data_IF_453704360657
#
_entry.id   IF_453704360657
#
_cell.length_a   1.000
_cell.length_b   1.000
_cell.length_c   1.000
_cell.angle_alpha   90.00
_cell.angle_beta   90.00
_cell.angle_gamma   90.00
#
_symmetry.space_group_name_H-M   'P 1'
#
loop_
_entity.id
_entity.type
_entity.pdbx_description
1 polymer ?
#
# COMPACT_ATOMS: atom_id res chain seq x y z
N UNK A 1 26.67 -13.53 -24.63
CA UNK A 1 27.54 -13.21 -25.58
C UNK A 1 27.65 -11.92 -26.50
N UNK A 2 28.02 -10.63 -26.20
CA UNK A 2 27.85 -9.93 -26.61
C UNK A 2 28.20 -9.64 -28.09
N UNK A 3 28.02 -9.31 -29.34
CA UNK A 3 28.19 -9.25 -30.82
C UNK A 3 29.08 -7.86 -31.13
N UNK A 4 28.57 -6.86 -30.37
CA UNK A 4 29.66 -5.63 -30.76
C UNK A 4 28.80 -4.62 -29.68
N UNK A 5 29.29 -3.17 -29.86
CA UNK A 5 28.70 -2.51 -29.22
C UNK A 5 28.42 -1.08 -29.99
N UNK A 6 27.76 0.23 -29.61
CA UNK A 6 26.96 1.39 -30.07
C UNK A 6 27.20 2.19 -29.26
N UNK A 7 28.70 3.08 -29.55
CA UNK A 7 28.83 4.43 -28.73
C UNK A 7 28.83 5.77 -29.56
N UNK A 8 29.27 6.51 -28.24
CA UNK A 8 28.96 8.34 -29.46
C UNK A 8 27.63 8.48 -29.70
N UNK A 9 26.27 8.16 -29.19
CA UNK A 9 25.02 8.13 -29.28
C UNK A 9 25.04 9.99 -29.14
N UNK A 10 24.43 10.56 -30.29
CA UNK A 10 24.09 11.90 -30.38
C UNK A 10 22.87 12.03 -31.83
N UNK A 11 21.80 13.18 -31.57
CA UNK A 11 20.99 13.42 -32.28
C UNK A 11 21.98 14.19 -33.57
N UNK A 12 21.55 13.55 -34.67
CA UNK A 12 21.83 14.46 -35.86
C UNK A 12 21.52 16.00 -35.88
N UNK A 13 22.36 16.13 -37.19
CA UNK A 13 22.25 17.58 -37.28
C UNK A 13 21.87 18.35 -38.78
N UNK A 14 21.19 19.03 -39.08
CA UNK A 14 21.02 19.55 -40.42
C UNK A 14 19.79 18.46 -40.56
N UNK A 15 19.36 17.89 -41.83
CA UNK A 15 19.03 16.88 -42.72
C UNK A 15 18.88 15.58 -41.93
N UNK A 16 19.77 15.56 -40.67
CA UNK A 16 19.50 13.87 -40.04
C UNK A 16 18.74 14.49 -38.68
N UNK A 17 18.60 15.60 -38.39
CA UNK A 17 18.48 16.71 -36.96
C UNK A 17 17.05 15.63 -36.41
N UNK A 18 16.60 14.75 -37.20
CA UNK A 18 15.08 13.95 -36.59
C UNK A 18 15.80 12.75 -36.06
N UNK A 19 16.86 12.15 -36.51
CA UNK A 19 17.68 11.29 -36.50
C UNK A 19 18.60 10.94 -35.31
N UNK A 20 18.89 9.58 -34.34
CA UNK A 20 19.91 9.65 -33.69
C UNK A 20 20.68 8.86 -34.01
N UNK A 21 22.18 9.36 -34.14
CA UNK A 21 23.17 8.50 -34.50
C UNK A 21 24.26 8.10 -33.87
N UNK A 22 24.90 7.03 -34.18
CA UNK A 22 25.32 6.00 -33.49
C UNK A 22 27.03 5.47 -34.16
N UNK A 23 27.85 5.52 -33.72
CA UNK A 23 29.46 4.88 -33.84
C UNK A 23 29.11 3.60 -33.18
N UNK A 24 29.47 2.35 -34.32
CA UNK A 24 29.04 1.06 -33.85
C UNK A 24 30.27 -0.04 -34.06
N UNK A 25 30.94 -0.44 -32.36
CA UNK A 25 31.88 -1.23 -32.87
C UNK A 25 31.59 -2.84 -32.64
N UNK A 26 31.39 -3.17 -33.90
CA UNK A 26 31.39 -4.45 -34.23
C UNK A 26 32.61 -5.45 -33.88
N UNK A 27 32.36 -6.62 -33.09
CA UNK A 27 33.01 -7.63 -32.98
C UNK A 27 33.35 -9.28 -33.24
N UNK A 28 31.63 -9.59 -33.88
CA UNK A 28 31.28 -10.70 -34.25
C UNK A 28 31.44 -10.50 -35.85
N UNK A 29 32.35 -11.55 -36.23
CA UNK A 29 32.56 -11.93 -37.97
C UNK A 29 31.03 -11.71 -38.46
N UNK A 30 30.12 -12.92 -38.22
CA UNK A 30 29.06 -13.13 -38.91
C UNK A 30 27.99 -11.61 -39.32
N UNK A 31 27.97 -11.01 -37.93
CA UNK A 31 27.27 -9.61 -38.34
C UNK A 31 28.30 -8.36 -38.57
N UNK A 32 29.29 -8.57 -39.03
CA UNK A 32 30.46 -7.44 -39.63
C UNK A 32 30.21 -7.69 -41.03
N UNK A 33 30.25 -9.18 -41.52
CA UNK A 33 29.76 -9.81 -43.10
C UNK A 33 28.55 -9.20 -43.37
N UNK A 34 27.56 -9.38 -42.42
CA UNK A 34 26.02 -8.56 -42.80
C UNK A 34 25.77 -7.68 -42.96
N UNK A 35 26.62 -6.60 -42.28
CA UNK A 35 26.53 -5.30 -42.61
C UNK A 35 27.14 -4.66 -43.42
N UNK A 36 28.36 -5.26 -43.94
CA UNK A 36 29.13 -5.08 -45.35
C UNK A 36 28.08 -5.61 -46.31
N UNK A 37 27.57 -6.81 -46.35
CA UNK A 37 26.38 -7.37 -47.18
C UNK A 37 25.57 -6.44 -47.85
N UNK A 38 25.25 -5.43 -47.01
CA UNK A 38 24.03 -4.18 -46.97
C UNK A 38 23.27 -4.17 -45.65
N UNK A 39 23.45 -5.40 -44.70
CA UNK A 39 22.52 -4.99 -43.45
C UNK A 39 22.07 -3.85 -42.67
N UNK A 40 21.17 -3.11 -42.78
CA UNK A 40 21.24 -1.79 -41.94
C UNK A 40 20.17 -1.73 -40.85
N UNK A 41 19.80 -2.71 -40.36
CA UNK A 41 18.84 -3.50 -39.15
C UNK A 41 19.84 -3.68 -38.32
N UNK A 42 20.02 -3.38 -36.90
CA UNK A 42 21.30 -4.23 -36.05
C UNK A 42 20.07 -3.79 -34.50
N UNK A 43 19.85 -5.06 -34.40
CA UNK A 43 19.38 -5.02 -32.64
C UNK A 43 20.42 -4.88 -31.59
N UNK A 44 20.17 -4.03 -30.76
CA UNK A 44 20.79 -3.81 -29.81
C UNK A 44 21.22 -4.53 -28.26
N UNK A 45 20.09 -5.76 -28.61
CA UNK A 45 19.62 -6.37 -27.56
C UNK A 45 18.54 -5.83 -26.89
N UNK A 46 18.05 -6.77 -26.08
CA UNK A 46 16.28 -6.36 -24.76
C UNK A 46 16.69 -4.96 -24.05
N UNK A 47 17.02 -3.85 -24.88
CA UNK A 47 16.75 -2.83 -23.86
C UNK A 47 17.88 -1.66 -24.72
N UNK A 48 16.38 -0.60 -24.77
CA UNK A 48 16.92 0.48 -24.91
C UNK A 48 15.90 2.02 -24.75
N UNK A 49 16.10 2.76 -24.39
CA UNK A 49 14.84 4.02 -24.26
C UNK A 49 15.68 5.13 -24.16
N UNK A 50 15.32 6.34 -25.14
CA UNK A 50 16.07 7.59 -25.18
C UNK A 50 15.11 8.72 -24.29
N UNK A 51 15.62 8.91 -23.33
CA UNK A 51 15.23 10.20 -23.03
C UNK A 51 16.07 10.98 -23.09
N UNK A 52 15.36 12.54 -22.96
CA UNK A 52 16.35 13.73 -23.86
C UNK A 52 16.41 14.64 -22.82
N UNK A 53 17.11 15.24 -22.11
CA UNK A 53 17.65 16.49 -20.70
C UNK A 53 18.46 17.22 -20.97
N UNK A 54 18.35 18.03 -21.09
CA UNK A 54 19.88 19.44 -21.36
C UNK A 54 20.73 18.81 -22.12
N UNK A 55 20.84 17.78 -23.49
CA UNK A 55 21.73 17.67 -24.32
C UNK A 55 22.43 16.75 -24.04
N UNK A 56 22.47 16.07 -23.29
CA UNK A 56 23.19 14.46 -22.60
C UNK A 56 21.96 13.46 -22.23
N UNK A 57 23.23 12.49 -23.08
CA UNK A 57 21.85 10.64 -22.37
C UNK A 57 22.71 10.36 -21.57
N UNK A 58 21.81 9.45 -20.78
CA UNK A 58 22.01 8.84 -19.31
C UNK A 58 21.89 7.15 -19.82
N UNK A 59 22.47 6.21 -19.58
CA UNK A 59 22.23 4.74 -19.83
C UNK A 59 21.81 4.03 -18.81
N UNK A 60 20.53 3.18 -19.43
CA UNK A 60 20.07 2.01 -18.07
C UNK A 60 20.20 0.88 -19.06
N UNK A 61 20.25 -0.10 -18.50
CA UNK A 61 20.79 -1.59 -18.82
C UNK A 61 19.98 -2.20 -17.98
N UNK A 62 18.93 -3.47 -18.85
CA UNK A 62 18.16 -4.63 -17.64
C UNK A 62 16.76 -4.01 -18.05
N UNK A 63 16.03 -2.76 -18.06
CA UNK A 63 14.53 -2.59 -18.77
C UNK A 63 13.98 -2.89 -19.72
N UNK A 64 12.49 -3.52 -19.45
CA UNK A 64 11.39 -3.73 -20.51
C UNK A 64 10.96 -2.14 -20.52
N UNK A 65 10.35 -1.57 -21.65
CA UNK A 65 9.53 0.06 -21.64
C UNK A 65 8.28 -0.52 -22.29
N UNK A 66 7.35 -0.57 -21.42
CA UNK A 66 5.89 -0.19 -22.01
C UNK A 66 5.31 1.27 -21.85
N UNK A 67 4.90 1.33 -23.03
CA UNK A 67 3.89 2.67 -23.20
C UNK A 67 2.89 2.36 -22.40
N UNK A 68 2.35 2.57 -20.82
CA UNK A 68 1.54 2.12 -20.29
C UNK A 68 0.33 2.91 -20.63
N UNK A 69 0.05 3.19 -21.12
CA UNK A 69 -1.01 4.49 -21.74
C UNK A 69 -1.93 3.45 -23.07
N UNK A 70 -1.33 2.58 -23.75
CA UNK A 70 -1.20 1.60 -24.21
C UNK A 70 -1.50 0.44 -23.97
N UNK A 71 -1.56 -0.39 -22.71
CA UNK A 71 -1.61 -1.33 -22.17
C UNK A 71 -2.29 -1.42 -20.67
N UNK A 72 -3.41 -0.50 -20.74
CA UNK A 72 -3.87 -0.36 -19.61
C UNK A 72 -4.38 -1.91 -18.99
N UNK A 73 -4.16 -2.74 -19.55
CA UNK A 73 -4.37 -4.28 -18.75
C UNK A 73 -3.15 -4.58 -17.89
N UNK A 74 -2.27 -4.15 -17.78
CA UNK A 74 -0.75 -4.24 -17.46
C UNK A 74 -0.85 -3.91 -15.94
N UNK A 75 -0.80 -4.82 -15.30
CA UNK A 75 -0.63 -4.15 -14.12
C UNK A 75 0.26 -3.97 -13.17
N UNK A 76 1.15 -3.19 -13.35
CA UNK A 76 2.44 -2.53 -12.86
C UNK A 76 2.55 -2.56 -11.44
N UNK A 77 2.46 -4.09 -10.73
CA UNK A 77 2.26 -3.77 -9.14
C UNK A 77 4.19 -5.14 -8.94
N UNK A 78 4.78 -3.96 -7.90
CA UNK A 78 5.91 -4.63 -7.37
C UNK A 78 5.56 -5.60 -6.17
N UNK A 79 4.16 -6.17 -5.79
CA UNK A 79 4.22 -7.32 -5.25
C UNK A 79 3.72 -8.63 -5.92
N UNK A 80 3.56 -8.22 -7.32
CA UNK A 80 3.58 -9.14 -8.16
C UNK A 80 4.35 -9.78 -9.09
N UNK A 81 4.40 -8.46 -9.72
CA UNK A 81 5.70 -8.52 -10.77
C UNK A 81 6.75 -7.82 -10.51
N UNK A 82 8.31 -8.64 -11.44
CA UNK A 82 9.43 -7.99 -11.45
C UNK A 82 9.30 -6.32 -12.13
N UNK A 83 10.44 -5.80 -12.24
CA UNK A 83 10.88 -4.62 -12.77
C UNK A 83 11.47 -3.58 -11.85
N UNK A 84 11.39 -2.31 -12.43
CA UNK A 84 11.76 -1.40 -11.78
C UNK A 84 10.68 -0.20 -11.38
N UNK A 85 10.80 0.07 -10.42
CA UNK A 85 9.67 1.15 -9.43
C UNK A 85 10.38 2.18 -8.61
N UNK A 86 9.73 3.64 -8.70
CA UNK A 86 10.04 4.36 -8.66
C UNK A 86 9.62 4.66 -7.19
N UNK A 87 10.20 4.94 -5.93
CA UNK A 87 9.63 5.02 -4.38
C UNK A 87 8.76 5.94 -4.42
N UNK A 88 7.69 6.47 -3.96
CA UNK A 88 6.84 7.86 -3.42
C UNK A 88 5.95 7.75 -4.70
N UNK A 89 6.10 6.66 -5.68
CA UNK A 89 5.30 6.67 -7.18
C UNK A 89 4.88 5.37 -7.00
N UNK A 90 5.04 4.37 -7.63
CA UNK A 90 5.07 2.65 -7.48
C UNK A 90 4.99 2.09 -6.49
N UNK A 91 6.16 2.21 -5.37
CA UNK A 91 5.89 1.99 -3.46
C UNK A 91 6.32 2.89 -3.16
N UNK A 92 5.20 3.17 -2.33
CA UNK A 92 6.11 4.39 -1.03
C UNK A 92 7.45 3.79 -0.13
N UNK A 93 7.90 4.26 0.66
CA UNK A 93 8.79 4.30 1.15
C UNK A 93 8.64 3.86 2.38
N UNK A 94 9.63 2.84 2.83
CA UNK A 94 9.57 1.67 4.19
C UNK A 94 10.17 0.73 3.96
N UNK A 95 10.15 -0.53 4.51
CA UNK A 95 10.88 -1.41 5.18
C UNK A 95 10.32 -2.92 4.58
N UNK A 96 10.70 -3.20 3.44
CA UNK A 96 9.67 -4.81 2.76
C UNK A 96 10.86 -5.79 2.99
N UNK A 97 10.20 -6.86 2.82
CA UNK A 97 10.33 -8.18 2.59
C UNK A 97 10.44 -8.88 1.40
N UNK A 98 11.55 -9.19 0.43
CA UNK A 98 11.47 -9.72 -0.34
C UNK A 98 11.55 -11.18 -0.58
N UNK A 99 10.80 -12.05 -1.32
CA UNK A 99 11.00 -13.16 -1.71
C UNK A 99 11.10 -13.42 -3.38
N UNK A 100 11.82 -14.83 -3.95
CA UNK A 100 11.63 -15.26 -5.04
C UNK A 100 10.38 -15.22 -5.81
N UNK A 101 10.02 -15.47 -6.86
CA UNK A 101 9.19 -15.91 -7.53
C UNK A 101 9.25 -17.24 -7.55
N UNK A 102 7.79 -18.14 -8.13
CA UNK A 102 7.82 -19.43 -7.99
C UNK A 102 8.46 -19.54 -9.34
N UNK A 103 8.91 -20.93 -8.79
CA UNK A 103 9.43 -21.73 -9.72
C UNK A 103 11.01 -20.97 -9.72
N UNK A 104 11.20 -20.01 -9.38
CA UNK A 104 13.23 -19.40 -9.67
C UNK A 104 14.20 -20.29 -8.82
N UNK A 105 15.41 -20.26 -9.05
CA UNK A 105 16.37 -20.91 -8.42
C UNK A 105 17.31 -20.01 -7.87
N UNK A 106 17.06 -18.52 -8.56
CA UNK A 106 17.98 -17.56 -8.24
C UNK A 106 17.25 -15.92 -8.75
N UNK A 107 17.09 -14.65 -7.70
CA UNK A 107 16.49 -13.71 -7.89
C UNK A 107 17.58 -12.60 -7.36
N UNK A 108 17.43 -11.70 -8.29
CA UNK A 108 18.55 -9.81 -8.10
C UNK A 108 17.53 -9.12 -7.68
N UNK A 109 18.32 -8.05 -6.89
CA UNK A 109 17.31 -6.89 -6.86
C UNK A 109 18.38 -5.66 -6.33
N UNK A 110 18.05 -4.60 -6.80
CA UNK A 110 19.06 -3.33 -6.03
C UNK A 110 18.07 -2.10 -6.03
N UNK A 111 18.91 -1.24 -5.58
CA UNK A 111 18.36 0.00 -5.09
C UNK A 111 19.65 1.11 -5.93
N UNK A 112 18.82 2.42 -6.25
CA UNK A 112 19.55 3.49 -6.10
C UNK A 112 18.85 5.21 -6.29
N UNK A 113 19.42 6.40 -5.90
CA UNK A 113 19.12 7.22 -5.32
C UNK A 113 18.48 7.98 -6.96
N UNK A 114 16.92 8.45 -6.91
CA UNK A 114 16.57 9.67 -8.15
C UNK A 114 17.12 11.07 -7.94
N UNK A 115 16.76 11.91 -8.71
CA UNK A 115 16.72 11.41 -10.32
C UNK A 115 18.05 11.05 -10.06
N UNK A 116 18.06 9.78 -11.22
CA UNK A 116 19.46 9.13 -11.95
C UNK A 116 19.96 9.90 -12.67
N UNK A 117 21.20 10.37 -11.71
CA UNK A 117 22.23 11.45 -12.63
C UNK A 117 23.28 10.62 -13.31
N UNK A 118 23.93 11.06 -14.66
CA UNK A 118 24.83 10.32 -15.45
C UNK A 118 25.52 9.89 -14.96
N UNK A 119 26.14 9.28 -13.33
CA UNK A 119 26.98 8.55 -12.93
C UNK A 119 25.74 7.79 -11.74
N UNK A 120 25.00 7.78 -11.69
CA UNK A 120 23.97 6.99 -10.52
C UNK A 120 23.47 5.22 -10.90
N UNK A 121 24.27 4.45 -10.62
CA UNK A 121 24.80 3.03 -10.72
C UNK A 121 23.39 2.68 -9.78
N UNK A 122 22.90 1.64 -10.09
CA UNK A 122 22.44 0.70 -8.92
C UNK A 122 23.23 0.33 -8.10
N UNK A 123 23.01 0.16 -7.02
CA UNK A 123 23.89 -0.72 -5.93
C UNK A 123 23.98 -2.27 -6.48
N UNK A 124 25.44 -2.78 -5.77
CA UNK A 124 25.58 -4.10 -6.57
C UNK A 124 24.30 -4.57 -6.15
N UNK A 125 23.82 -5.48 -7.09
CA UNK A 125 22.31 -6.39 -7.11
C UNK A 125 22.91 -7.39 -5.96
N UNK A 126 21.95 -7.28 -5.33
CA UNK A 126 22.23 -8.73 -4.10
C UNK A 126 20.84 -10.03 -4.42
N UNK A 127 21.88 -10.85 -4.52
CA UNK A 127 20.67 -12.32 -4.79
C UNK A 127 19.77 -12.79 -3.61
N UNK A 128 19.35 -13.69 -4.49
CA UNK A 128 18.20 -13.97 -3.39
C UNK A 128 17.99 -15.59 -4.02
N UNK A 129 18.22 -16.80 -3.09
CA UNK A 129 18.00 -17.58 -3.32
C UNK A 129 16.07 -18.17 -3.30
N UNK A 130 16.05 -19.65 -4.11
CA UNK A 130 14.59 -20.03 -3.38
C UNK A 130 14.41 -20.45 -2.25
N UNK A 131 13.85 -19.86 -1.39
CA UNK A 131 13.34 -20.25 -0.06
C UNK A 131 13.58 -18.89 0.83
N UNK A 132 14.63 -18.18 0.34
CA UNK A 132 15.30 -16.97 1.22
C UNK A 132 14.35 -15.93 0.90
N UNK A 133 14.46 -15.31 2.47
CA UNK A 133 13.69 -13.85 2.18
C UNK A 133 14.88 -12.93 2.86
N UNK A 134 14.74 -11.78 1.93
CA UNK A 134 15.72 -10.14 2.37
C UNK A 134 14.40 -8.97 2.79
N UNK A 135 15.31 -8.18 4.00
CA UNK A 135 14.67 -7.58 4.25
C UNK A 135 15.41 -6.33 3.15
N UNK A 136 14.61 -5.26 2.79
CA UNK A 136 15.30 -4.09 2.29
C UNK A 136 14.31 -2.79 2.54
N UNK A 137 14.90 -2.13 2.81
CA UNK A 137 14.69 -0.56 3.54
C UNK A 137 14.61 0.69 2.31
N UNK A 138 13.76 1.27 1.51
CA UNK A 138 13.72 2.13 0.67
C UNK A 138 13.05 3.59 0.92
N UNK A 139 13.60 4.45 0.57
CA UNK A 139 13.61 5.71 0.68
C UNK A 139 13.26 6.57 -0.15
N UNK A 140 12.36 8.03 -0.10
CA UNK A 140 11.50 8.67 -0.93
C UNK A 140 12.04 8.81 -2.22
N UNK A 141 11.52 8.83 -3.68
CA UNK A 141 12.64 8.95 -4.81
C UNK A 141 13.70 7.97 -4.92
N UNK A 142 13.92 7.07 -4.05
CA UNK A 142 14.68 5.95 -4.53
C UNK A 142 13.92 5.07 -5.68
N UNK A 143 14.64 4.36 -6.46
CA UNK A 143 14.46 3.28 -7.36
C UNK A 143 14.87 1.84 -6.96
N UNK A 144 14.00 1.12 -7.31
CA UNK A 144 13.85 -0.69 -6.86
C UNK A 144 14.04 -0.97 -7.88
N UNK A 145 14.95 -1.81 -8.42
CA UNK A 145 15.14 -3.07 -9.40
C UNK A 145 14.97 -4.46 -8.95
N UNK A 146 13.87 -5.16 -9.15
CA UNK A 146 13.36 -6.60 -8.71
C UNK A 146 13.47 -7.58 -10.54
N UNK A 147 14.54 -8.48 -10.25
CA UNK A 147 14.48 -9.36 -11.13
C UNK A 147 13.95 -11.10 -10.60
N UNK A 148 13.16 -11.37 -11.34
CA UNK A 148 12.61 -12.73 -10.40
C UNK A 148 12.28 -12.70 -9.25
N UNK A 149 12.38 -11.71 -8.28
CA UNK A 149 11.76 -11.55 -7.13
C UNK A 149 10.72 -10.32 -6.91
N UNK A 150 9.89 -10.18 -6.04
CA UNK A 150 8.79 -9.59 -5.20
C UNK A 150 8.90 -9.50 -3.85
N UNK A 151 7.61 -8.41 -3.42
CA UNK A 151 8.13 -8.12 -2.25
C UNK A 151 6.98 -9.04 -1.89
N UNK A 152 7.56 -10.17 -0.95
CA UNK A 152 6.87 -10.81 -0.14
C UNK A 152 5.54 -10.18 0.27
N UNK A 153 4.33 -11.12 -0.39
CA UNK A 153 2.93 -10.52 -0.24
C UNK A 153 2.59 -11.11 1.97
N UNK A 154 3.45 -10.98 2.50
CA UNK A 154 3.19 -10.85 3.75
C UNK A 154 2.46 -10.05 4.14
N UNK A 155 1.17 -10.26 4.23
CA UNK A 155 0.01 -9.06 4.21
C UNK A 155 0.30 -7.91 4.05
N UNK A 156 0.32 -7.48 2.77
CA UNK A 156 0.60 -6.03 1.93
C UNK A 156 1.14 -4.77 2.76
N UNK A 157 2.48 -4.93 3.06
CA UNK A 157 3.65 -4.12 3.74
C UNK A 157 3.78 -2.94 2.73
N UNK A 158 3.10 -2.71 2.39
CA UNK A 158 2.98 -1.04 1.94
C UNK A 158 1.92 -0.51 2.87
N UNK A 159 1.96 -0.07 4.25
CA UNK A 159 1.28 1.21 5.25
C UNK A 159 1.03 1.86 3.69
N UNK A 160 -0.01 1.49 3.17
CA UNK A 160 -0.88 2.85 2.51
C UNK A 160 -2.03 3.20 3.32
N UNK A 161 -1.12 4.56 3.84
CA UNK A 161 -1.70 5.30 5.00
C UNK A 161 -2.57 6.08 4.41
N UNK A 162 -4.00 6.36 3.51
CA UNK A 162 -4.62 6.98 3.49
C UNK A 162 -5.05 7.73 4.64
N UNK A 163 -5.04 9.38 4.28
CA UNK A 163 -5.19 10.30 5.29
C UNK A 163 -6.36 11.18 4.89
N UNK A 164 -7.04 11.20 5.47
CA UNK A 164 -8.14 12.06 5.16
C UNK A 164 -8.24 13.44 6.15
N UNK A 165 -7.37 14.71 6.09
CA UNK A 165 -7.15 15.82 7.09
C UNK A 165 -8.55 16.42 7.00
N UNK A 166 -9.90 16.48 5.84
CA UNK A 166 -11.39 17.11 5.92
C UNK A 166 -11.79 15.84 5.41
N UNK A 167 -13.50 16.33 5.89
CA UNK A 167 -14.57 16.00 5.28
C UNK A 167 -14.26 15.88 3.53
N UNK A 168 -14.82 14.69 3.13
CA UNK A 168 -15.05 14.71 0.70
C UNK A 168 -14.07 14.12 0.15
N UNK A 169 -12.90 13.24 1.19
CA UNK A 169 -12.01 12.25 0.39
C UNK A 169 -12.88 10.94 0.28
N UNK A 170 -13.61 11.05 -1.10
CA UNK A 170 -13.60 9.53 -1.97
C UNK A 170 -12.97 8.89 -2.34
N UNK A 171 -12.88 7.78 -2.14
CA UNK A 171 -11.75 7.16 -2.96
C UNK A 171 -12.45 5.32 -3.23
N UNK A 172 -12.28 5.64 -4.78
CA UNK A 172 -12.78 4.52 -5.64
C UNK A 172 -11.78 3.40 -5.29
N UNK A 173 -12.84 1.47 -4.88
CA UNK A 173 -11.81 0.54 -4.42
C UNK A 173 -12.01 0.07 -5.74
N UNK A 174 -10.65 -0.57 -6.40
CA UNK A 174 -10.06 -1.37 -7.13
C UNK A 174 -9.56 -0.32 -8.15
N UNK A 175 -9.33 0.77 -7.75
CA UNK A 175 -8.67 2.30 -8.09
C UNK A 175 -7.96 2.49 -7.75
N UNK A 176 -8.04 3.50 -6.60
CA UNK A 176 -7.54 4.59 -6.02
C UNK A 176 -7.02 3.46 -4.86
N UNK A 177 -7.87 3.07 -4.01
CA UNK A 177 -7.45 2.11 -2.94
C UNK A 177 -8.00 0.44 -3.66
N UNK A 178 -6.83 -0.77 -3.47
CA UNK A 178 -7.26 -1.68 -3.62
C UNK A 178 -8.05 -2.75 -2.96
N UNK A 179 -8.76 -3.31 -3.34
CA UNK A 179 -9.96 -4.45 -2.55
C UNK A 179 -9.07 -5.07 -1.25
N UNK A 180 -9.62 -5.23 -0.25
CA UNK A 180 -8.77 -6.41 1.37
C UNK A 180 -9.75 -5.47 2.29
N UNK A 181 -9.35 -6.28 3.83
CA UNK A 181 -9.59 -5.60 4.98
C UNK A 181 -8.64 -4.38 5.24
N UNK A 182 -9.13 -3.48 5.80
CA UNK A 182 -8.29 -2.22 6.35
C UNK A 182 -8.94 -1.77 7.40
N UNK A 183 -7.93 -1.01 8.58
CA UNK A 183 -8.39 -0.14 9.54
C UNK A 183 -8.29 1.50 9.26
N UNK A 184 -9.61 1.63 10.09
CA UNK A 184 -9.37 3.34 9.92
C UNK A 184 -9.15 3.13 11.30
N UNK A 185 -8.13 4.44 11.75
CA UNK A 185 -7.50 4.84 13.09
C UNK A 185 -7.49 5.92 13.59
N UNK A 186 -7.23 6.75 14.16
CA UNK A 186 -7.09 8.04 14.80
C UNK A 186 -6.77 7.80 16.23
N UNK A 187 -6.02 8.39 17.06
CA UNK A 187 -5.71 8.44 18.59
C UNK A 187 -6.75 9.64 18.98
N UNK A 188 -6.84 9.59 20.39
CA UNK A 188 -7.80 10.32 20.62
C UNK A 188 -6.99 11.90 20.83
N UNK A 189 -6.06 11.99 21.52
CA UNK A 189 -5.44 13.15 20.47
C UNK A 189 -5.63 14.03 19.34
N UNK A 190 -5.25 13.06 18.58
CA UNK A 190 -5.36 13.32 17.11
C UNK A 190 -6.80 13.95 16.91
N UNK A 191 -8.27 12.96 17.51
CA UNK A 191 -9.17 13.33 17.59
C UNK A 191 -9.83 14.54 18.14
N UNK A 192 -9.06 14.88 19.17
CA UNK A 192 -9.51 15.77 19.92
C UNK A 192 -8.86 17.18 19.46
N UNK A 193 -7.79 17.37 18.91
CA UNK A 193 -6.98 18.23 18.10
C UNK A 193 -7.45 18.43 16.83
N UNK A 194 -7.99 17.41 15.93
CA UNK A 194 -8.92 18.08 14.93
C UNK A 194 -10.52 18.61 15.24
N UNK A 195 -11.21 18.46 16.53
CA UNK A 195 -12.02 19.02 16.99
C UNK A 195 -11.79 20.19 17.54
N UNK A 196 -10.75 20.61 18.45
CA UNK A 196 -10.35 21.90 18.81
C UNK A 196 -10.10 22.96 17.05
N UNK A 197 -9.63 22.33 16.48
CA UNK A 197 -9.34 23.31 14.59
C UNK A 197 -10.32 23.36 14.29
N UNK A 198 -11.60 22.74 14.39
CA UNK A 198 -12.81 22.99 13.89
C UNK A 198 -13.95 23.62 14.66
N UNK A 199 -13.30 24.16 15.81
CA UNK A 199 -13.76 25.27 16.73
C UNK A 199 -14.89 24.47 17.46
N UNK A 200 -15.17 23.15 17.65
CA UNK A 200 -15.71 22.66 18.85
C UNK A 200 -15.47 22.77 20.16
N UNK A 201 -16.08 23.60 20.93
CA UNK A 201 -15.81 23.72 22.23
C UNK A 201 -16.20 22.53 23.33
N UNK A 202 -15.38 22.32 24.11
CA UNK A 202 -16.15 21.11 25.48
C UNK A 202 -16.97 21.67 25.59
N UNK A 203 -18.30 21.73 25.07
CA UNK A 203 -19.71 22.30 25.83
C UNK A 203 -20.15 20.34 26.11
N UNK A 204 -21.48 20.83 26.40
CA UNK A 204 -22.32 19.48 26.86
C UNK A 204 -22.90 18.67 25.76
N UNK A 205 -23.05 18.91 24.94
CA UNK A 205 -22.90 18.52 23.43
C UNK A 205 -21.78 18.05 22.52
N UNK A 206 -20.28 18.31 23.48
CA UNK A 206 -19.13 18.34 22.59
C UNK A 206 -18.91 16.78 21.44
N UNK A 207 -19.54 15.86 22.14
CA UNK A 207 -19.52 14.78 21.66
C UNK A 207 -20.25 14.37 20.14
N UNK A 208 -21.64 14.78 19.83
CA UNK A 208 -22.93 15.01 18.91
C UNK A 208 -21.86 15.78 17.94
N UNK A 209 -21.31 16.97 17.99
CA UNK A 209 -20.15 18.05 17.61
C UNK A 209 -18.84 17.01 16.84
N UNK A 210 -18.32 16.11 17.76
CA UNK A 210 -17.41 15.31 17.20
C UNK A 210 -17.84 14.33 16.46
N UNK A 211 -19.10 13.63 16.60
CA UNK A 211 -19.19 12.37 15.62
C UNK A 211 -19.44 12.93 14.20
N UNK A 212 -20.19 14.27 13.93
CA UNK A 212 -20.65 14.73 12.48
C UNK A 212 -18.95 14.95 12.18
N UNK A 213 -17.94 14.67 12.72
CA UNK A 213 -16.88 15.20 12.16
C UNK A 213 -15.70 13.92 11.82
N UNK A 214 -16.30 13.10 12.54
CA UNK A 214 -15.41 11.79 12.20
C UNK A 214 -16.18 10.21 11.88
N UNK A 215 -16.52 10.54 10.40
CA UNK A 215 -16.89 9.33 10.38
C UNK A 215 -15.97 8.02 8.97
N UNK A 216 -16.90 7.04 9.45
CA UNK A 216 -17.05 6.44 7.94
C UNK A 216 -18.33 5.91 6.93
N UNK A 217 -17.92 6.13 5.61
CA UNK A 217 -18.94 6.04 4.65
C UNK A 217 -18.68 4.96 3.58
N UNK A 218 -19.21 4.33 3.57
CA UNK A 218 -18.85 3.24 2.33
C UNK A 218 -20.20 3.04 1.45
N UNK A 219 -20.00 3.49 0.15
CA UNK A 219 -21.23 3.43 -0.52
C UNK A 219 -20.82 2.53 -1.85
N UNK A 220 -21.82 1.94 -2.25
CA UNK A 220 -21.53 0.94 -3.56
C UNK A 220 -23.22 1.34 -4.91
N UNK A 221 -22.98 2.11 -5.76
CA UNK A 221 -23.96 2.01 -6.71
C UNK A 221 -25.03 3.04 -6.72
N UNK A 222 -24.23 4.29 -5.52
CA UNK A 222 -24.94 5.33 -5.09
C UNK A 222 -25.95 4.77 -3.84
N UNK A 223 -25.53 3.70 -3.00
CA UNK A 223 -26.40 3.36 -1.89
C UNK A 223 -25.57 3.50 -1.07
N UNK A 224 -25.57 3.75 0.30
CA UNK A 224 -25.14 3.52 1.50
C UNK A 224 -24.49 1.88 1.80
N UNK A 225 -23.69 1.76 2.42
CA UNK A 225 -23.70 0.23 2.83
C UNK A 225 -23.07 0.77 4.28
N UNK A 226 -22.54 1.28 4.67
CA UNK A 226 -22.15 1.82 5.75
C UNK A 226 -21.88 3.56 6.30
N UNK A 227 -22.83 4.13 7.22
CA UNK A 227 -22.66 5.33 7.35
C UNK A 227 -22.65 5.46 8.87
N UNK A 228 -21.54 5.13 9.47
CA UNK A 228 -21.21 5.51 10.61
C UNK A 228 -19.93 6.16 11.52
N UNK A 229 -20.42 6.27 12.73
CA UNK A 229 -18.92 6.84 13.16
C UNK A 229 -17.96 5.74 14.14
N UNK A 230 -16.49 6.39 13.85
CA UNK A 230 -15.74 5.10 14.14
C UNK A 230 -15.18 5.77 15.68
N UNK A 231 -14.76 5.34 16.68
CA UNK A 231 -14.54 4.97 17.67
C UNK A 231 -13.09 4.31 18.26
N UNK A 232 -11.72 5.08 17.87
CA UNK A 232 -10.47 4.79 18.10
C UNK A 232 -10.07 3.96 17.04
N UNK A 233 -10.60 3.18 16.51
CA UNK A 233 -10.33 2.31 15.38
C UNK A 233 -11.58 1.59 14.90
N UNK A 234 -11.40 1.26 13.66
CA UNK A 234 -12.89 0.41 12.98
C UNK A 234 -12.20 -0.37 11.79
N UNK A 235 -13.31 -1.77 11.42
CA UNK A 235 -11.82 -2.38 10.69
C UNK A 235 -13.41 -1.87 9.29
N UNK A 236 -12.85 -2.39 8.11
CA UNK A 236 -13.60 -2.06 7.12
C UNK A 236 -13.16 -3.68 5.97
N UNK A 237 -14.18 -3.90 5.48
CA UNK A 237 -13.68 -4.79 4.30
C UNK A 237 -14.61 -4.45 2.98
N UNK A 238 -13.22 -3.79 2.24
CA UNK A 238 -13.75 -3.30 0.86
C UNK A 238 -13.33 -4.07 -0.26
N UNK A 239 -14.53 -4.01 -0.63
CA UNK A 239 -14.71 -4.87 -2.30
C UNK A 239 -14.67 -4.05 -3.50
N UNK A 240 -14.22 -4.46 -4.63
CA UNK A 240 -14.01 -3.53 -6.33
C UNK A 240 -15.63 -2.89 -5.97
N UNK A 241 -15.23 -1.79 -7.01
CA UNK A 241 -17.16 -0.74 -7.07
C UNK A 241 -17.50 0.01 -6.16
N UNK A 242 -16.94 -0.96 -4.86
CA UNK A 242 -17.56 0.57 -3.53
C UNK A 242 -16.53 2.06 -3.55
N UNK A 243 -17.28 3.00 -2.56
CA UNK A 243 -16.34 4.04 -2.69
C UNK A 243 -16.70 4.35 -1.08
N UNK A 244 -15.40 4.54 -0.29
CA UNK A 244 -14.60 4.42 0.95
C UNK A 244 -14.53 5.85 0.91
N UNK A 245 -15.27 6.83 1.98
CA UNK A 245 -15.11 8.11 2.29
C UNK A 245 -15.15 8.02 4.14
N UNK A 246 -13.96 8.77 4.60
CA UNK A 246 -13.22 8.78 5.88
C UNK A 246 -13.26 9.98 6.36
N UNK A 247 -13.05 10.66 7.88
CA UNK A 247 -12.36 11.71 7.97
C UNK A 247 -12.23 12.19 8.61
N UNK A 248 -10.65 13.00 9.42
CA UNK A 248 -10.27 12.88 10.49
C UNK A 248 -9.45 11.89 10.79
N UNK A 249 -8.74 11.00 9.94
CA UNK A 249 -8.34 9.38 10.32
C UNK A 249 -7.23 9.19 9.64
N UNK A 250 -6.89 7.75 9.82
CA UNK A 250 -5.81 7.14 9.04
C UNK A 250 -6.43 6.22 8.65
N UNK A 251 -6.34 5.70 7.25
CA UNK A 251 -7.15 4.22 6.95
C UNK A 251 -5.67 3.25 6.27
N UNK A 252 -5.39 1.95 6.91
CA UNK A 252 -4.23 0.73 6.16
C UNK A 252 -4.98 -0.11 6.20
N UNK A 253 -4.42 -1.06 5.82
CA UNK A 253 -4.37 -2.41 5.09
C UNK A 253 -4.23 -3.12 6.88
N UNK A 254 -5.32 -4.02 7.86
CA UNK A 254 -4.82 -4.66 8.45
C UNK A 254 -4.25 -5.47 8.97
N UNK A 255 -3.58 -6.10 8.04
CA UNK A 255 -2.73 -6.97 8.32
C UNK A 255 -1.26 -6.08 8.24
N UNK A 256 -1.67 -5.12 8.39
CA UNK A 256 -0.30 -4.18 8.54
C UNK A 256 -0.33 -3.26 9.25
N UNK A 257 -1.31 -3.32 9.93
CA UNK A 257 -1.64 -2.23 11.11
C UNK A 257 -0.90 -2.65 12.55
N UNK A 258 -0.12 -2.04 12.62
CA UNK A 258 1.38 -2.10 14.07
C UNK A 258 0.69 -1.38 15.32
N UNK A 259 -0.23 -0.59 15.24
CA UNK A 259 -0.95 0.22 16.57
C UNK A 259 -1.34 -1.12 17.59
N UNK A 260 -0.39 -1.09 18.42
CA UNK A 260 -0.98 -1.99 19.42
C UNK A 260 -2.05 -1.38 20.01
N UNK A 261 -3.14 -1.88 19.43
CA UNK A 261 -4.59 -1.53 20.10
C UNK A 261 -4.91 -2.71 21.72
N UNK A 262 -4.86 -2.27 22.54
CA UNK A 262 -5.27 -3.42 23.46
C UNK A 262 -6.43 -3.06 24.13
N UNK A 263 -7.28 -4.63 23.69
CA UNK A 263 -8.56 -3.89 24.20
C UNK A 263 -8.94 -4.18 25.68
N UNK A 264 -7.97 -4.50 26.04
CA UNK A 264 -7.69 -4.54 27.83
C UNK A 264 -7.92 -2.70 28.10
N UNK A 265 -7.40 -1.93 27.38
CA UNK A 265 -6.79 -0.37 27.97
C UNK A 265 -7.81 0.29 26.95
N UNK A 266 -8.15 -0.14 25.84
CA UNK A 266 -9.09 1.16 24.83
C UNK A 266 -10.28 0.70 24.59
N UNK A 267 -11.34 1.51 23.94
CA UNK A 267 -12.68 1.18 23.30
C UNK A 267 -11.57 1.35 21.90
N UNK A 268 -13.23 0.63 21.09
CA UNK A 268 -12.97 0.27 19.59
C UNK A 268 -13.57 -0.82 18.87
N UNK A 269 -12.91 -1.23 17.96
CA UNK A 269 -14.15 -2.30 17.13
C UNK A 269 -12.46 -3.37 17.12
N UNK A 270 -12.65 -4.57 17.35
CA UNK A 270 -11.32 -5.85 17.51
C UNK A 270 -12.38 -7.09 16.63
N UNK A 271 -10.83 -7.55 16.19
CA UNK A 271 -11.12 -8.34 15.52
C UNK A 271 -10.76 -9.71 16.16
N UNK A 272 -11.53 -11.18 16.28
CA UNK A 272 -11.35 -12.18 17.45
C UNK A 272 -10.72 -12.96 16.54
N UNK A 273 -9.33 -12.96 16.82
CA UNK A 273 -8.49 -14.33 15.91
C UNK A 273 -6.80 -13.99 16.42
N UNK A 274 -6.24 -15.17 16.90
CA UNK A 274 -4.82 -14.76 17.07
C UNK A 274 -3.59 -13.73 16.15
N UNK A 275 -4.05 -13.74 15.26
CA UNK A 275 -3.35 -13.12 14.07
C UNK A 275 -3.80 -11.42 14.51
N UNK A 276 -4.77 -11.15 15.04
CA UNK A 276 -5.37 -10.02 15.65
C UNK A 276 -4.66 -9.66 16.84
N UNK A 277 -4.16 -10.09 17.63
CA UNK A 277 -4.03 -9.80 19.16
C UNK A 277 -4.92 -10.12 20.34
N UNK A 278 -6.15 -10.59 20.07
CA UNK A 278 -7.42 -11.24 20.52
C UNK A 278 -8.19 -12.60 20.14
N UNK A 279 -7.21 -13.67 20.84
CA UNK A 279 -7.80 -14.93 21.12
C UNK A 279 -9.22 -15.53 20.96
N UNK A 280 -9.76 -16.01 20.44
CA UNK A 280 -11.03 -16.78 21.20
C UNK A 280 -11.34 -16.81 22.52
N UNK A 281 -12.09 -16.54 22.89
CA UNK A 281 -12.05 -16.92 24.09
C UNK A 281 -13.52 -16.42 24.98
N UNK A 282 -13.99 -16.46 26.68
CA UNK A 282 -14.38 -15.88 26.93
C UNK A 282 -14.48 -15.19 28.09
N UNK A 283 -14.74 -13.31 27.64
CA UNK A 283 -14.51 -12.38 28.25
C UNK A 283 -15.21 -11.80 29.22
N UNK A 284 -14.91 -10.83 30.32
CA UNK A 284 -15.54 -9.64 30.53
C UNK A 284 -15.40 -8.40 30.59
N UNK A 285 -16.76 -7.60 29.80
CA UNK A 285 -16.69 -6.68 28.78
C UNK A 285 -16.64 -5.25 30.64
N UNK A 286 -16.39 -4.35 31.01
CA UNK A 286 -16.29 -3.56 31.95
C UNK A 286 -16.29 -1.81 31.24
N UNK A 287 -17.47 -1.49 31.85
CA UNK A 287 -17.09 -0.13 31.91
C UNK A 287 -15.97 0.70 32.30
N UNK A 288 -15.27 1.60 31.22
CA UNK A 288 -14.09 2.77 31.61
C UNK A 288 -14.45 3.91 31.80
N UNK A 289 -15.34 4.36 31.62
CA UNK A 289 -15.41 5.75 31.80
C UNK A 289 -17.03 5.96 32.45
N UNK A 290 -17.19 7.59 33.00
CA UNK A 290 -18.14 7.82 33.33
C UNK A 290 -19.44 7.85 32.68
N UNK A 291 -19.62 7.78 31.58
CA UNK A 291 -20.65 7.21 30.56
C UNK A 291 -21.17 5.84 30.22
N UNK A 292 -22.41 6.05 30.00
CA UNK A 292 -22.88 4.10 30.14
C UNK A 292 -21.90 3.25 28.78
N UNK A 293 -21.42 2.22 28.99
CA UNK A 293 -20.46 1.25 28.64
C UNK A 293 -21.78 0.38 27.46
N UNK A 294 -21.65 0.54 26.38
CA UNK A 294 -21.99 -0.13 25.41
C UNK A 294 -21.56 -1.28 24.27
N UNK A 295 -21.03 -2.25 23.98
CA UNK A 295 -21.01 -3.06 22.85
C UNK A 295 -21.69 -3.80 21.89
N UNK A 296 -21.26 -4.30 20.97
CA UNK A 296 -21.98 -5.21 19.85
C UNK A 296 -21.06 -6.06 19.27
N UNK A 297 -21.52 -7.70 19.66
CA UNK A 297 -20.74 -8.35 19.22
C UNK A 297 -21.64 -9.04 17.92
N UNK A 298 -19.98 -9.47 16.79
CA UNK A 298 -20.99 -10.06 15.55
C UNK A 298 -20.02 -11.06 15.13
N UNK A 299 -20.76 -12.20 14.46
CA UNK A 299 -19.81 -13.15 13.57
C UNK A 299 -19.20 -12.56 12.08
N UNK A 300 -19.24 -11.38 11.92
CA UNK A 300 -18.32 -10.99 11.25
C UNK A 300 -17.84 -9.02 11.16
N UNK A 301 -17.40 -8.80 9.78
CA UNK A 301 -17.60 -7.39 9.89
C UNK A 301 -18.65 -7.18 9.29
N UNK A 302 -19.18 -5.58 10.40
CA UNK A 302 -20.48 -5.10 10.13
C UNK A 302 -20.61 -4.24 8.99
N UNK A 303 -21.75 -3.84 8.17
CA UNK A 303 -22.24 -2.83 7.58
C UNK A 303 -23.65 -2.26 8.16
N UNK A 304 -24.00 -1.14 8.14
CA UNK A 304 -25.51 -0.95 9.16
C UNK A 304 -26.70 -1.64 8.36
N UNK A 305 -25.87 -2.68 7.63
CA UNK A 305 -27.58 -3.91 7.38
C UNK A 305 -26.74 -4.82 8.21
N UNK A 306 -25.86 -5.31 9.28
CA UNK A 306 -25.73 -6.01 10.06
C UNK A 306 -26.35 -6.49 11.05
N UNK A 307 -27.06 -7.23 11.83
CA UNK A 307 -27.54 -7.04 13.01
C UNK A 307 -26.26 -7.89 13.59
N UNK A 308 -25.75 -7.48 15.11
CA UNK A 308 -24.99 -7.86 16.15
C UNK A 308 -25.85 -9.47 16.77
N UNK A 309 -25.07 -10.59 16.83
CA UNK A 309 -25.54 -11.85 17.61
C UNK A 309 -26.22 -11.18 18.76
N UNK A 310 -25.06 -10.25 19.72
CA UNK A 310 -25.67 -9.54 20.56
C UNK A 310 -25.19 -8.17 21.09
N UNK A 311 -26.05 -7.33 21.86
CA UNK A 311 -25.39 -5.90 22.27
C UNK A 311 -26.10 -5.71 23.63
N UNK A 312 -25.46 -4.72 24.29
CA UNK A 312 -26.06 -4.15 25.81
C UNK A 312 -25.01 -3.54 26.45
N UNK A 313 -25.90 -2.59 27.27
CA UNK A 313 -25.33 -1.24 27.69
C UNK A 313 -24.70 -2.01 29.24
N UNK A 314 -23.15 -1.67 29.33
CA UNK A 314 -22.50 -1.90 30.89
C UNK A 314 -22.34 -0.91 31.56
N UNK A 315 -23.24 -0.68 32.78
CA UNK A 315 -23.01 -0.08 33.93
C UNK A 315 -23.14 -0.63 35.37
N UNK A 316 -22.17 -0.09 35.96
CA UNK A 316 -22.04 -0.63 37.57
C UNK A 316 -21.54 -1.69 37.67
N UNK A 317 -21.05 -2.67 36.14
CA UNK A 317 -20.47 -4.63 36.58
C UNK A 317 -19.92 -4.45 35.31
N UNK A 318 -19.92 -6.13 35.22
CA UNK A 318 -19.38 -6.72 34.11
C UNK A 318 -20.31 -7.72 33.12
N UNK A 319 -19.94 -7.75 31.73
CA UNK A 319 -20.83 -8.48 30.90
C UNK A 319 -20.13 -9.53 30.37
N UNK A 320 -20.56 -11.15 30.43
CA UNK A 320 -19.31 -12.00 30.06
C UNK A 320 -20.13 -11.96 27.91
N UNK A 321 -19.34 -12.03 27.56
CA UNK A 321 -19.26 -12.12 26.02
C UNK A 321 -18.30 -13.46 25.81
N UNK A 322 -18.90 -14.31 24.87
CA UNK A 322 -18.25 -15.75 24.09
C UNK A 322 -17.58 -15.03 22.80
N UNK A 323 -16.70 -15.21 22.69
CA UNK A 323 -15.88 -14.88 21.49
C UNK A 323 -15.13 -15.59 20.59
N UNK A 324 -15.59 -15.95 19.46
CA UNK A 324 -15.14 -17.14 18.00
C UNK A 324 -13.99 -16.75 17.02
N UNK A 325 -13.31 -17.47 16.80
CA UNK A 325 -12.49 -17.43 15.69
C UNK A 325 -13.34 -16.60 14.53
N UNK A 326 -12.98 -14.93 14.20
CA UNK A 326 -13.67 -14.07 12.72
C UNK A 326 -14.56 -13.52 13.45
N UNK A 327 -15.17 -12.88 14.78
CA UNK A 327 -15.99 -12.80 15.55
C UNK A 327 -15.70 -11.30 15.18
N UNK A 328 -16.45 -10.38 15.51
CA UNK A 328 -15.90 -8.70 15.69
C UNK A 328 -16.70 -8.60 16.76
N UNK A 329 -15.85 -7.20 17.76
CA UNK A 329 -16.21 -6.97 19.27
C UNK A 329 -15.90 -5.23 19.02
N UNK A 330 -17.21 -4.87 18.85
CA UNK A 330 -17.29 -3.57 18.98
C UNK A 330 -17.49 -2.79 20.60
N UNK A 331 -16.88 -1.88 20.95
CA UNK A 331 -17.00 -1.15 22.04
C UNK A 331 -16.59 -0.16 22.66
N UNK A 332 -17.59 0.75 23.25
CA UNK A 332 -17.77 2.08 23.14
C UNK A 332 -18.02 2.56 24.69
N UNK A 333 -16.70 3.03 25.16
CA UNK A 333 -16.96 3.58 26.63
C UNK A 333 -16.79 2.25 27.78
N UNK A 334 -15.64 1.20 27.13
CA UNK A 334 -15.77 0.14 27.77
C UNK A 334 -14.64 -0.34 27.68
N UNK A 335 -13.78 -1.31 28.23
CA UNK A 335 -12.77 -3.01 27.88
C UNK A 335 -12.86 -3.98 28.64
N UNK A 336 -12.43 -4.62 27.66
CA UNK A 336 -11.97 -6.29 28.33
C UNK A 336 -11.00 -5.75 29.53
N UNK A 337 -11.69 -7.24 30.27
CA UNK A 337 -11.01 -7.36 31.70
C UNK A 337 -9.85 -8.31 31.25
N UNK A 338 -8.66 -8.51 32.08
CA UNK A 338 -7.73 -9.37 31.88
C UNK A 338 -8.09 -10.80 33.13
N UNK A 339 -8.30 -11.53 32.45
CA UNK A 339 -8.48 -12.53 34.12
C UNK A 339 -7.56 -12.90 34.93
#
# INVERSE_FOLDING_TARGET
>A
LQRGHAHNIRRGAGADSDLLLADLILTDPCLIDAVLAGKREISCGYTYELCEENGQYIHFSWATLYDVSKHPDMKHDPFTNDGMFLVGHDILPGTYTLECQKDVMLAHYATANAPLGPNCYMQQPKGLKQGETAAVTLEEGQIIELEDCCFKSAGKANTIVFEAPSSDNAYLVGGQVPEGLYVIYSTIGEIEAAARANGVEQTEDYTAEIYQTFYVQLTEKGKSLLDNWYNNNYYVDLKEGQHISFAHAKMVPADVYLGTRDPFSESGMYLVGEEYGLPPGEYEIKQNSVDSGYYRHFDTIPTDATEPLEKGFVEGGTVTVKLNAGDCLIMEFCNLVRK
#
